data_IF_139460547619
#
_entry.id   IF_139460547619
#
_cell.length_a   1.000
_cell.length_b   1.000
_cell.length_c   1.000
_cell.angle_alpha   90.00
_cell.angle_beta   90.00
_cell.angle_gamma   90.00
#
_symmetry.space_group_name_H-M   'P 1'
#
loop_
_entity.id
_entity.type
_entity.pdbx_description
1 polymer ?
#
# COMPACT_ATOMS: atom_id res chain seq x y z
N UNK A 1 10.10 23.91 -50.99
CA UNK A 1 10.81 23.31 -49.44
C UNK A 1 9.50 22.95 -48.62
N UNK A 2 9.38 21.72 -48.51
CA UNK A 2 8.38 20.94 -47.71
C UNK A 2 9.41 21.11 -45.93
N UNK A 3 8.77 21.50 -45.41
CA UNK A 3 8.78 21.41 -43.42
C UNK A 3 8.71 20.15 -43.27
N UNK A 4 9.78 19.31 -43.02
CA UNK A 4 9.29 17.88 -42.18
C UNK A 4 8.66 18.25 -40.96
N UNK A 5 7.98 18.34 -40.71
CA UNK A 5 7.01 18.01 -39.23
C UNK A 5 7.93 16.99 -38.46
N UNK A 6 8.44 17.02 -37.25
CA UNK A 6 8.90 16.18 -36.48
C UNK A 6 8.13 15.99 -35.45
N UNK A 7 7.75 14.51 -35.36
CA UNK A 7 6.77 13.89 -34.39
C UNK A 7 7.82 13.75 -33.35
N UNK A 8 6.65 14.69 -32.14
CA UNK A 8 7.58 14.56 -30.80
C UNK A 8 6.82 13.92 -29.82
N UNK A 9 6.69 12.82 -30.15
CA UNK A 9 6.43 11.66 -29.03
C UNK A 9 7.52 11.11 -28.80
N UNK A 10 7.68 12.10 -27.60
CA UNK A 10 8.67 11.58 -26.68
C UNK A 10 7.82 10.84 -25.59
N UNK A 11 8.79 9.34 -25.54
CA UNK A 11 8.18 8.24 -24.91
C UNK A 11 7.90 8.91 -23.71
N UNK A 12 6.64 8.85 -23.09
CA UNK A 12 5.75 8.75 -21.77
C UNK A 12 6.98 8.85 -20.68
N UNK A 13 7.59 9.66 -19.45
CA UNK A 13 8.61 9.35 -18.28
C UNK A 13 7.58 8.35 -17.71
N UNK A 14 7.84 6.82 -18.04
CA UNK A 14 7.20 5.86 -16.60
C UNK A 14 6.56 6.49 -15.65
N UNK A 15 7.84 7.15 -15.02
CA UNK A 15 8.31 7.08 -13.51
C UNK A 15 9.86 6.05 -13.56
N UNK A 16 10.45 6.56 -12.21
CA UNK A 16 11.32 5.66 -12.07
C UNK A 16 11.12 4.48 -10.96
N UNK A 17 11.78 3.46 -11.11
CA UNK A 17 11.40 1.79 -9.95
C UNK A 17 11.51 2.30 -8.99
N UNK A 18 11.00 1.66 -7.99
CA UNK A 18 11.82 2.14 -6.62
C UNK A 18 12.85 1.61 -6.13
N UNK A 19 13.77 2.31 -5.91
CA UNK A 19 15.53 2.34 -5.23
C UNK A 19 16.01 1.33 -4.51
N UNK A 20 16.33 -0.03 -4.67
CA UNK A 20 16.32 -0.91 -3.42
C UNK A 20 17.59 -0.60 -2.83
N UNK A 21 18.09 -0.49 -1.73
CA UNK A 21 19.34 -0.61 -1.30
C UNK A 21 19.56 -1.48 -0.01
N UNK A 22 20.39 -1.99 -0.55
CA UNK A 22 20.64 -3.66 0.12
C UNK A 22 21.98 -3.33 1.12
N UNK A 23 21.53 -3.37 2.27
CA UNK A 23 22.88 -2.85 3.84
C UNK A 23 23.07 -3.95 4.83
N UNK A 24 22.63 -5.22 4.25
CA UNK A 24 23.14 -6.29 4.99
C UNK A 24 24.01 -7.45 4.30
N UNK A 25 24.93 -7.79 4.67
CA UNK A 25 25.67 -8.08 6.38
C UNK A 25 26.41 -6.65 6.63
N UNK A 26 26.62 -5.91 5.46
CA UNK A 26 27.38 -4.87 6.32
C UNK A 26 27.04 -3.72 7.09
N UNK A 27 25.83 -3.10 7.36
CA UNK A 27 24.97 -2.52 8.38
C UNK A 27 23.55 -3.32 8.81
N UNK A 28 23.83 -3.64 9.85
CA UNK A 28 22.02 -4.09 10.55
C UNK A 28 21.50 -2.70 11.08
N UNK A 29 19.92 -2.50 10.78
CA UNK A 29 19.42 -1.51 11.37
C UNK A 29 18.49 -1.79 12.05
N UNK A 30 18.38 -1.59 13.40
CA UNK A 30 17.29 -2.01 14.19
C UNK A 30 15.94 -1.27 14.07
N UNK A 31 15.32 -1.43 14.80
CA UNK A 31 14.05 -0.70 14.79
C UNK A 31 14.14 1.01 14.95
N UNK A 32 14.72 1.12 15.90
CA UNK A 32 14.78 2.40 16.53
C UNK A 32 15.69 3.50 15.73
N UNK A 33 16.78 2.23 15.11
CA UNK A 33 17.58 3.55 13.82
C UNK A 33 17.05 3.73 12.50
N UNK A 34 16.03 2.23 12.45
CA UNK A 34 15.31 2.56 11.13
C UNK A 34 14.43 3.64 10.81
N UNK A 35 13.71 3.52 12.22
CA UNK A 35 12.73 4.99 12.59
C UNK A 35 12.95 6.36 12.71
N UNK A 36 14.24 6.44 13.37
CA UNK A 36 15.05 7.87 13.39
C UNK A 36 15.52 7.74 11.52
N UNK A 37 16.09 7.13 10.88
CA UNK A 37 16.50 6.89 9.49
C UNK A 37 15.03 7.91 8.96
N UNK A 38 14.15 7.50 8.63
CA UNK A 38 12.87 7.81 8.30
C UNK A 38 12.79 9.26 9.17
N UNK A 39 12.45 9.63 10.41
CA UNK A 39 12.25 10.68 10.52
C UNK A 39 13.44 12.04 10.51
N UNK A 40 14.68 11.67 10.21
CA UNK A 40 15.70 12.57 9.61
C UNK A 40 15.15 12.73 7.96
N UNK A 41 15.14 11.76 7.34
CA UNK A 41 14.72 11.72 5.57
C UNK A 41 13.11 11.55 5.16
N UNK A 42 12.44 13.00 5.88
CA UNK A 42 11.26 13.13 6.17
C UNK A 42 10.54 13.27 4.45
N UNK A 43 11.31 13.92 3.50
CA UNK A 43 11.15 14.05 2.07
C UNK A 43 11.00 12.46 1.11
N UNK A 44 11.49 11.35 1.80
CA UNK A 44 11.28 10.32 1.58
C UNK A 44 10.32 9.34 1.66
N UNK A 45 10.03 8.62 1.09
CA UNK A 45 9.15 7.49 1.06
C UNK A 45 9.96 6.16 1.33
N UNK A 46 9.98 6.01 2.07
CA UNK A 46 10.96 4.70 2.97
C UNK A 46 10.02 3.36 3.25
N UNK A 47 10.21 2.19 3.13
CA UNK A 47 9.93 0.57 3.49
C UNK A 47 11.19 0.23 3.37
N UNK A 48 10.90 -1.01 4.43
CA UNK A 48 12.05 -2.38 4.76
C UNK A 48 11.34 -3.33 4.69
N UNK A 49 11.99 -4.02 3.56
CA UNK A 49 11.29 -5.62 3.25
C UNK A 49 11.93 -6.61 4.53
N UNK A 50 11.67 -8.06 4.68
CA UNK A 50 11.66 -8.63 5.82
C UNK A 50 13.55 -9.42 5.88
N UNK A 51 13.82 -8.90 4.54
CA UNK A 51 15.61 -8.86 4.44
C UNK A 51 16.52 -7.87 4.95
N UNK A 52 15.94 -6.57 5.60
CA UNK A 52 16.22 -5.62 5.96
C UNK A 52 16.73 -4.67 4.76
N UNK A 53 16.64 -5.23 3.52
CA UNK A 53 16.67 -3.81 2.55
C UNK A 53 15.55 -2.49 2.52
N UNK A 54 16.00 -1.23 2.37
CA UNK A 54 15.65 -0.41 1.92
C UNK A 54 14.81 -0.39 0.46
N UNK A 55 13.80 0.35 0.67
CA UNK A 55 12.97 0.24 -0.49
C UNK A 55 12.63 1.88 -0.28
N UNK A 56 13.24 2.51 -1.72
CA UNK A 56 12.87 4.04 -1.25
C UNK A 56 11.67 4.10 -3.15
N UNK A 57 10.77 4.47 -2.59
CA UNK A 57 10.11 5.07 -3.49
C UNK A 57 10.16 6.35 -3.80
N UNK A 58 9.53 7.17 -5.14
CA UNK A 58 9.68 7.97 -5.40
C UNK A 58 7.72 8.58 -5.48
N UNK A 59 7.99 10.09 -5.11
CA UNK A 59 6.38 10.89 -5.31
C UNK A 59 5.97 9.88 -6.56
N UNK A 60 4.45 9.69 -6.27
CA UNK A 60 3.12 9.07 -7.30
C UNK A 60 2.84 10.15 -8.11
N UNK A 61 2.67 10.04 -9.71
CA UNK A 61 2.05 10.91 -10.65
C UNK A 61 0.84 11.11 -10.01
N UNK A 62 0.24 12.24 -10.57
CA UNK A 62 -1.10 13.01 -10.44
C UNK A 62 -2.14 12.17 -10.18
N UNK A 63 -2.59 10.77 -11.64
CA UNK A 63 -3.56 10.12 -11.78
C UNK A 63 -3.65 8.81 -10.44
N UNK A 64 -2.33 8.57 -10.03
CA UNK A 64 -2.52 7.16 -9.09
C UNK A 64 -2.71 8.52 -7.62
N UNK A 65 -1.99 9.85 -7.52
CA UNK A 65 -2.63 10.86 -6.31
C UNK A 65 -3.87 10.85 -6.15
N UNK A 66 -4.81 11.44 -7.44
CA UNK A 66 -5.93 10.98 -7.37
C UNK A 66 -6.94 10.10 -6.85
N UNK A 67 -6.92 8.64 -7.24
CA UNK A 67 -7.00 7.32 -7.06
C UNK A 67 -6.68 6.61 -5.41
N UNK A 68 -5.54 7.43 -4.87
CA UNK A 68 -5.12 6.95 -3.59
C UNK A 68 -6.33 7.68 -2.60
N UNK A 69 -6.04 8.67 -3.08
CA UNK A 69 -6.93 9.89 -1.86
C UNK A 69 -8.38 9.41 -2.03
N UNK A 70 -9.18 8.81 -3.26
CA UNK A 70 -10.61 8.27 -3.70
C UNK A 70 -10.60 7.27 -2.63
N UNK A 71 -9.47 5.87 -2.94
CA UNK A 71 -10.21 4.75 -2.70
C UNK A 71 -10.06 5.40 -0.43
N UNK A 72 -8.96 6.16 -0.13
CA UNK A 72 -8.60 6.52 1.37
C UNK A 72 -10.10 7.18 2.25
N UNK A 73 -10.54 7.86 1.15
CA UNK A 73 -11.80 8.68 1.37
C UNK A 73 -12.68 7.76 1.50
N UNK A 74 -13.00 6.92 0.48
CA UNK A 74 -14.26 5.91 0.68
C UNK A 74 -14.06 4.80 1.92
N UNK A 75 -12.93 4.46 1.94
CA UNK A 75 -12.64 3.97 3.36
C UNK A 75 -12.72 4.44 4.84
N UNK A 76 -12.14 5.77 4.58
CA UNK A 76 -12.41 6.57 5.50
C UNK A 76 -14.04 6.98 6.23
N UNK A 77 -14.74 7.09 5.16
CA UNK A 77 -16.02 7.24 5.52
C UNK A 77 -17.22 6.48 5.93
N UNK A 78 -16.85 4.83 5.29
CA UNK A 78 -17.23 3.93 6.00
C UNK A 78 -16.79 3.26 7.13
N UNK A 79 -15.17 3.58 7.25
CA UNK A 79 -14.65 3.47 8.83
C UNK A 79 -15.84 3.72 10.09
N UNK A 80 -15.69 5.81 9.54
CA UNK A 80 -16.76 6.32 10.43
C UNK A 80 -17.85 5.95 11.22
N UNK A 81 -19.02 5.27 9.98
CA UNK A 81 -20.07 5.30 10.25
C UNK A 81 -20.12 3.84 10.77
N UNK A 82 -19.33 2.66 10.73
CA UNK A 82 -19.13 1.44 11.31
C UNK A 82 -18.25 1.67 12.74
N UNK A 83 -17.69 2.42 12.78
CA UNK A 83 -17.19 2.85 14.05
C UNK A 83 -16.39 1.61 14.84
N UNK A 84 -16.04 0.33 14.09
CA UNK A 84 -15.11 -0.46 14.81
C UNK A 84 -13.99 -0.65 14.62
N UNK A 85 -13.31 0.26 13.92
CA UNK A 85 -11.76 0.68 13.52
C UNK A 85 -10.73 1.88 12.83
N UNK A 86 -9.98 1.93 12.51
CA UNK A 86 -9.69 3.57 12.08
C UNK A 86 -8.79 2.92 10.42
N UNK A 87 -9.16 3.94 9.85
CA UNK A 87 -8.29 3.83 8.34
C UNK A 87 -7.11 4.54 8.27
N UNK A 88 -6.13 4.47 7.61
CA UNK A 88 -4.55 4.65 7.52
C UNK A 88 -4.59 4.93 6.16
N UNK A 89 -3.57 6.21 5.95
CA UNK A 89 -3.21 6.67 4.37
C UNK A 89 -1.96 5.95 4.43
N UNK A 90 -1.34 6.35 3.08
CA UNK A 90 -0.11 5.75 2.31
C UNK A 90 1.18 6.23 3.62
N UNK A 91 0.87 7.06 4.00
CA UNK A 91 1.94 7.68 5.03
C UNK A 91 2.58 6.88 6.24
N UNK A 92 1.35 6.09 6.94
CA UNK A 92 1.49 5.10 7.51
C UNK A 92 2.51 4.11 7.36
N UNK A 93 3.15 3.57 8.47
CA UNK A 93 4.44 2.46 8.55
C UNK A 93 4.13 1.58 9.63
N UNK A 94 3.55 0.51 9.21
CA UNK A 94 3.31 -0.49 10.08
C UNK A 94 4.45 -1.63 10.05
N UNK A 95 4.88 -2.14 10.94
CA UNK A 95 5.85 -2.99 11.52
C UNK A 95 5.12 -4.26 11.28
N UNK A 96 5.43 -4.99 10.71
CA UNK A 96 4.98 -6.66 10.70
C UNK A 96 5.86 -7.44 11.40
N UNK A 97 4.67 -8.56 11.57
CA UNK A 97 5.91 -9.75 12.75
C UNK A 97 7.09 -10.03 12.23
N UNK A 98 7.20 -10.46 10.83
CA UNK A 98 8.27 -10.67 10.11
C UNK A 98 9.39 -9.49 10.09
N UNK A 99 9.61 -8.54 10.71
CA UNK A 99 10.39 -7.24 10.82
C UNK A 99 9.82 -6.28 9.92
N UNK A 100 9.43 -6.52 8.57
CA UNK A 100 9.32 -5.51 7.74
C UNK A 100 8.21 -4.54 8.33
N UNK A 101 9.08 -3.20 7.31
CA UNK A 101 8.15 -1.95 7.52
C UNK A 101 7.32 -1.86 6.22
N UNK A 102 6.25 -2.00 6.24
CA UNK A 102 4.95 -1.47 4.82
C UNK A 102 4.76 -0.25 5.65
N UNK A 103 4.17 0.82 3.93
CA UNK A 103 2.88 1.69 4.30
C UNK A 103 2.31 1.33 2.98
N UNK A 104 0.93 0.52 3.22
CA UNK A 104 -0.05 0.22 1.80
C UNK A 104 -0.70 1.44 1.70
N UNK A 105 -1.17 1.48 0.68
CA UNK A 105 -1.50 2.63 0.00
C UNK A 105 -2.69 2.80 1.10
N UNK A 106 -4.05 2.09 1.30
CA UNK A 106 -4.84 2.61 2.11
C UNK A 106 -4.79 0.89 3.49
N UNK A 107 -5.39 1.38 4.31
CA UNK A 107 -5.27 0.35 5.42
C UNK A 107 -6.47 0.65 6.36
N UNK A 108 -7.07 -0.46 6.79
CA UNK A 108 -7.64 -0.49 8.28
C UNK A 108 -7.38 -1.64 9.14
N UNK A 109 -7.40 -0.68 10.24
CA UNK A 109 -7.23 -1.85 11.86
C UNK A 109 -8.29 -1.75 12.82
N UNK A 110 -8.44 -2.37 13.29
CA UNK A 110 -9.99 -3.07 13.91
C UNK A 110 -9.51 -2.21 15.60
N UNK A 111 -10.43 -1.44 16.33
CA UNK A 111 -9.96 -1.12 17.14
C UNK A 111 -9.67 -1.65 18.58
N UNK A 112 -9.86 -3.18 18.31
CA UNK A 112 -9.61 -4.20 19.28
C UNK A 112 -8.40 -4.52 19.36
N UNK A 113 -7.94 -4.58 18.19
CA UNK A 113 -6.34 -4.58 17.88
C UNK A 113 -5.50 -3.25 18.37
N UNK A 114 -5.79 -2.51 17.82
CA UNK A 114 -5.49 -1.37 17.99
C UNK A 114 -5.14 -0.52 19.48
N UNK A 115 -5.70 -1.09 20.40
CA UNK A 115 -6.52 -0.27 22.02
C UNK A 115 -5.13 -1.64 22.37
N UNK A 116 -4.71 -2.92 21.72
CA UNK A 116 -3.55 -3.61 22.63
C UNK A 116 -1.90 -2.99 22.72
N UNK A 117 -2.07 -2.04 21.57
CA UNK A 117 -0.78 -0.97 21.34
C UNK A 117 -0.31 0.03 22.33
N UNK A 118 0.72 0.25 23.11
CA UNK A 118 0.48 1.53 23.90
C UNK A 118 0.34 2.71 23.05
N UNK A 119 0.22 4.01 24.15
CA UNK A 119 0.43 4.99 23.44
C UNK A 119 1.75 5.31 23.16
N UNK A 120 2.69 5.07 23.52
CA UNK A 120 3.91 5.58 22.75
C UNK A 120 4.12 4.91 21.86
N UNK A 121 3.64 3.67 21.88
CA UNK A 121 3.86 2.97 20.67
C UNK A 121 3.10 3.44 18.81
N UNK A 122 1.83 4.12 19.32
CA UNK A 122 1.47 4.89 18.54
C UNK A 122 2.21 5.98 17.79
N UNK A 123 2.94 6.52 18.69
CA UNK A 123 3.68 7.62 18.09
C UNK A 123 4.83 7.33 17.37
N UNK A 124 4.68 5.50 16.82
CA UNK A 124 5.96 5.23 15.88
C UNK A 124 5.54 4.70 14.39
N UNK A 125 5.98 3.62 14.01
CA UNK A 125 5.64 2.43 13.39
C UNK A 125 4.88 2.05 14.40
N UNK A 126 3.51 1.02 13.99
CA UNK A 126 2.45 0.46 14.62
C UNK A 126 2.58 -1.05 14.43
N UNK A 127 3.25 -1.93 15.87
CA UNK A 127 3.67 -2.70 15.29
C UNK A 127 2.41 -4.01 15.43
N UNK A 128 1.94 -4.01 14.14
CA UNK A 128 0.81 -4.93 13.72
C UNK A 128 1.10 -4.94 12.35
N UNK A 129 0.51 -6.17 11.86
CA UNK A 129 -0.36 -6.09 9.89
C UNK A 129 -2.16 -5.75 10.72
N UNK A 130 -2.23 -4.59 9.87
CA UNK A 130 -3.01 -4.10 9.42
C UNK A 130 -4.56 -5.42 9.01
N UNK A 131 -5.91 -5.27 9.30
CA UNK A 131 -6.40 -6.31 9.23
C UNK A 131 -6.85 -6.57 7.42
N UNK A 132 -6.92 -5.34 7.57
CA UNK A 132 -7.19 -4.74 5.82
C UNK A 132 -6.30 -3.90 5.16
N UNK A 133 -5.62 -4.26 3.98
CA UNK A 133 -4.84 -3.28 3.40
C UNK A 133 -5.44 -3.22 1.22
N UNK A 134 -4.75 -2.38 1.06
CA UNK A 134 -5.57 -1.72 -0.27
C UNK A 134 -3.85 -1.53 -0.81
N UNK A 135 -3.42 -2.06 -1.76
CA UNK A 135 -2.33 -1.84 -3.13
C UNK A 135 -2.49 -0.72 -4.44
N UNK A 136 -2.22 -0.10 -4.89
CA UNK A 136 -2.75 0.58 -6.08
C UNK A 136 -2.20 0.56 -6.71
N UNK A 137 -1.67 0.20 -7.88
CA UNK A 137 -0.82 -0.28 -8.69
C UNK A 137 -0.39 0.66 -9.79
N UNK A 138 0.84 1.76 -9.71
CA UNK A 138 1.14 2.88 -10.23
C UNK A 138 1.66 2.10 -11.81
N UNK A 139 1.97 3.05 -13.30
CA UNK A 139 2.82 2.13 -14.15
C UNK A 139 3.98 1.92 -14.04
N UNK A 140 4.60 2.01 -13.32
CA UNK A 140 6.06 1.94 -13.06
C UNK A 140 6.08 0.79 -11.90
N UNK A 141 4.76 0.02 -11.31
CA UNK A 141 4.94 -0.90 -10.22
C UNK A 141 5.08 -2.78 -11.20
N UNK A 142 5.84 -3.04 -11.06
CA UNK A 142 5.82 -4.68 -11.39
C UNK A 142 4.45 -5.36 -10.60
N UNK A 143 3.86 -5.71 -11.20
CA UNK A 143 2.78 -6.72 -10.98
C UNK A 143 3.06 -7.87 -10.14
N UNK A 144 4.10 -8.45 -10.28
CA UNK A 144 4.36 -10.15 -9.43
C UNK A 144 4.97 -9.24 -8.52
N UNK A 145 5.65 -7.75 -7.78
CA UNK A 145 6.53 -7.59 -6.91
C UNK A 145 5.26 -6.85 -5.63
N UNK A 146 4.41 -6.18 -6.72
CA UNK A 146 2.67 -5.91 -5.67
C UNK A 146 2.52 -7.78 -5.26
N UNK A 147 2.23 -8.38 -5.70
CA UNK A 147 1.40 -9.81 -5.67
C UNK A 147 2.24 -10.23 -4.42
N UNK A 148 3.54 -10.50 -4.35
CA UNK A 148 4.52 -10.88 -3.18
C UNK A 148 4.40 -10.23 -2.19
N UNK A 149 4.35 -8.34 -2.45
CA UNK A 149 3.81 -7.98 -1.08
C UNK A 149 2.55 -8.41 -0.51
N UNK A 150 1.19 -8.40 -1.03
CA UNK A 150 0.28 -8.36 -1.09
C UNK A 150 0.01 -9.82 -0.21
N UNK A 151 1.20 -11.35 -0.74
CA UNK A 151 1.24 -12.36 -0.03
C UNK A 151 1.52 -12.38 1.35
N UNK A 152 2.97 -11.08 1.76
CA UNK A 152 3.65 -11.23 2.51
C UNK A 152 2.38 -10.24 3.55
N UNK A 153 1.82 -9.46 3.39
CA UNK A 153 0.57 -8.93 4.27
C UNK A 153 0.33 -10.08 4.92
N UNK A 154 -0.96 -11.14 3.76
CA UNK A 154 -1.78 -12.07 4.67
C UNK A 154 -0.66 -13.14 5.54
N UNK A 155 0.49 -13.43 5.19
CA UNK A 155 1.86 -14.76 6.01
C UNK A 155 1.66 -13.68 7.21
N UNK A 156 1.77 -12.24 7.37
CA UNK A 156 2.09 -11.46 8.52
C UNK A 156 0.61 -11.11 9.45
N UNK A 157 -0.90 -11.51 8.88
CA UNK A 157 -2.01 -11.19 9.47
C UNK A 157 -2.88 -10.88 9.04
N UNK A 158 -2.69 -9.79 7.61
CA UNK A 158 -4.01 -9.25 7.07
C UNK A 158 -5.16 -10.41 7.26
N UNK A 159 -6.35 -10.24 7.06
CA UNK A 159 -7.58 -10.84 6.61
C UNK A 159 -8.12 -10.75 5.24
N UNK A 160 -7.61 -9.65 4.53
CA UNK A 160 -8.14 -9.34 3.58
C UNK A 160 -7.30 -8.45 3.38
N UNK A 161 -6.88 -8.43 1.74
CA UNK A 161 -6.21 -7.31 1.22
C UNK A 161 -6.58 -7.37 -0.48
N UNK A 162 -6.56 -5.83 -1.31
CA UNK A 162 -7.07 -5.76 -2.49
C UNK A 162 -5.82 -5.66 -3.10
N UNK A 163 -5.44 -5.47 -4.35
CA UNK A 163 -4.56 -5.23 -5.41
C UNK A 163 -5.06 -4.85 -6.10
N UNK A 164 -5.30 -3.21 -6.34
CA UNK A 164 -5.88 -2.95 -7.34
C UNK A 164 -5.08 -2.35 -8.71
N UNK A 165 -5.95 -2.84 -9.78
CA UNK A 165 -4.32 -2.79 -11.25
C UNK A 165 -5.73 -1.49 -11.77
N UNK A 166 -5.64 -0.67 -12.21
CA UNK A 166 -6.35 0.64 -13.09
C UNK A 166 -5.61 0.09 -14.55
N UNK A 167 -4.52 0.12 -15.01
CA UNK A 167 -4.33 -0.13 -16.22
C UNK A 167 -5.20 -1.41 -16.79
N UNK A 168 -4.97 -2.18 -16.18
CA UNK A 168 -6.00 -3.48 -16.48
C UNK A 168 -7.69 -3.49 -16.18
N UNK A 169 -7.66 -3.12 -15.31
CA UNK A 169 -9.17 -2.77 -14.87
C UNK A 169 -9.53 -3.78 -14.15
N UNK A 170 -8.81 -4.39 -13.12
CA UNK A 170 -8.60 -5.73 -12.06
C UNK A 170 -8.50 -5.48 -10.89
N UNK A 171 -9.72 -6.27 -10.16
CA UNK A 171 -8.83 -5.93 -8.70
C UNK A 171 -8.79 -7.37 -8.16
N UNK A 172 -7.42 -7.61 -7.82
CA UNK A 172 -7.36 -9.02 -6.92
C UNK A 172 -6.98 -9.42 -5.82
N UNK A 173 -8.27 -10.13 -4.94
CA UNK A 173 -9.00 -9.96 -3.84
C UNK A 173 -7.89 -11.31 -3.24
N UNK A 174 -7.20 -11.09 -1.91
CA UNK A 174 -6.55 -11.81 -1.34
C UNK A 174 -7.35 -11.89 -0.16
N UNK A 175 -7.24 -13.44 0.08
CA UNK A 175 -8.14 -13.90 1.81
C UNK A 175 -7.18 -14.52 2.52
N UNK A 176 -7.03 -14.98 3.45
CA UNK A 176 -6.11 -16.32 4.19
C UNK A 176 -6.65 -17.77 3.68
N UNK A 177 -5.32 -18.55 3.44
CA UNK A 177 -5.92 -19.77 3.48
C UNK A 177 -6.78 -20.14 1.78
N UNK A 178 -6.73 -19.06 0.96
CA UNK A 178 -7.69 -19.27 -0.12
C UNK A 178 -7.24 -18.74 -1.75
N UNK A 179 -7.59 -19.06 -2.85
CA UNK A 179 -6.81 -19.39 -3.64
C UNK A 179 -7.08 -17.33 -4.11
N UNK A 180 -5.99 -16.37 -4.98
CA UNK A 180 -6.58 -15.39 -5.20
C UNK A 180 -7.21 -15.20 -5.99
N UNK A 181 -8.45 -14.47 -5.89
CA UNK A 181 -9.46 -14.45 -6.78
C UNK A 181 -9.30 -12.84 -7.71
N UNK A 182 -9.81 -13.08 -9.21
CA UNK A 182 -9.27 -12.05 -10.17
C UNK A 182 -10.60 -11.80 -10.38
N UNK A 183 -10.94 -10.25 -10.34
CA UNK A 183 -12.17 -9.49 -10.80
C UNK A 183 -11.75 -8.96 -12.07
N UNK A 184 -12.65 -9.13 -12.49
CA UNK A 184 -12.32 -8.33 -14.60
C UNK A 184 -13.28 -7.55 -14.70
N UNK A 185 -12.85 -6.08 -14.72
CA UNK A 185 -13.40 -4.73 -14.75
C UNK A 185 -14.89 -4.59 -13.90
N UNK A 186 -14.75 -4.60 -12.55
CA UNK A 186 -16.02 -4.68 -11.38
C UNK A 186 -16.17 -3.35 -11.52
N UNK A 187 -17.76 -2.61 -11.03
CA UNK A 187 -17.91 -1.61 -10.78
C UNK A 187 -17.59 -1.25 -9.26
N UNK A 188 -17.75 -2.44 -8.66
CA UNK A 188 -17.46 -2.41 -7.32
C UNK A 188 -16.47 -3.45 -6.74
N UNK A 189 -16.01 -3.90 -5.50
CA UNK A 189 -15.38 -4.90 -4.72
C UNK A 189 -15.61 -4.85 -3.11
N UNK A 190 -16.42 -5.75 -2.53
CA UNK A 190 -16.92 -5.67 -1.13
C UNK A 190 -15.94 -6.01 -0.01
N UNK A 191 -16.10 -5.48 1.01
CA UNK A 191 -15.04 -5.94 1.72
C UNK A 191 -15.97 -7.72 2.88
N UNK A 192 -16.74 -7.52 2.48
CA UNK A 192 -17.28 -8.81 3.60
C UNK A 192 -16.62 -10.28 3.33
N UNK A 193 -16.85 -10.73 4.90
CA UNK A 193 -17.29 -10.21 6.09
C UNK A 193 -16.24 -9.53 6.83
N UNK A 194 -15.01 -8.50 6.02
CA UNK A 194 -14.26 -8.31 7.54
C UNK A 194 -14.70 -6.72 7.59
N UNK A 195 -14.77 -6.27 6.65
CA UNK A 195 -15.48 -4.99 6.97
C UNK A 195 -16.84 -5.17 5.90
N UNK A 196 -17.64 -5.30 7.11
CA UNK A 196 -19.13 -5.84 7.00
C UNK A 196 -19.82 -4.14 6.22
N UNK A 197 -20.81 -4.66 4.99
CA UNK A 197 -21.17 -3.47 4.33
C UNK A 197 -20.31 -2.23 3.65
N UNK A 198 -18.98 -2.76 3.87
CA UNK A 198 -18.12 -1.39 2.85
C UNK A 198 -17.87 -2.24 1.42
N UNK A 199 -18.81 -1.61 0.59
CA UNK A 199 -18.09 -1.71 -0.85
C UNK A 199 -17.51 -0.32 -1.63
N UNK A 200 -16.09 -0.74 -2.11
CA UNK A 200 -15.52 0.55 -2.51
C UNK A 200 -16.32 0.30 -4.27
N UNK A 201 -16.39 1.78 -4.36
CA UNK A 201 -16.99 2.13 -5.67
C UNK A 201 -15.64 2.47 -6.43
N UNK A 202 -15.19 1.27 -7.29
CA UNK A 202 -14.10 1.61 -8.39
C UNK A 202 -14.65 2.68 -9.66
N UNK A 203 -15.57 3.32 -10.35
CA UNK A 203 -15.82 3.81 -11.25
C UNK A 203 -14.79 4.74 -11.19
N UNK A 204 -14.63 5.59 -10.24
CA UNK A 204 -13.51 7.08 -9.75
C UNK A 204 -12.36 6.11 -9.83
N UNK A 205 -11.72 5.02 -10.01
CA UNK A 205 -11.11 4.48 -9.62
C UNK A 205 -10.25 4.16 -11.32
N UNK A 206 -11.37 3.83 -11.73
CA UNK A 206 -10.60 3.42 -13.68
C UNK A 206 -10.57 4.52 -14.63
#
# INVERSE_FOLDING_TARGET
METLAQDKTAPADLGHPPLIVRMEPVLHMTEDAFFEFCQINRDLRIERNAFGELIIMPPTGCKTGERNAEITMQLGVWAKENGEGTTFDSSTGFRLPNDSVRSPDAAWVRHARQNTVSPEQRERFLPLCPDFVIELRSPTDSLLTLQEKMQEYLDNGARLGWLIDPAQRRVYVYRPQASVQMLDNPETVAGDPILAGFALDLREIW
#
